data_IF_681527485316
#
_entry.id   IF_681527485316
#
_cell.length_a   1.000
_cell.length_b   1.000
_cell.length_c   1.000
_cell.angle_alpha   90.00
_cell.angle_beta   90.00
_cell.angle_gamma   90.00
#
_symmetry.space_group_name_H-M   'P 1'
#
loop_
_entity.id
_entity.type
_entity.pdbx_description
1 polymer ?
#
# COMPACT_ATOMS: atom_id res chain seq x y z
N UNK A 1 -34.33 -80.84 -6.57
CA UNK A 1 -32.54 -80.01 -6.38
C UNK A 1 -33.04 -78.71 -6.38
N UNK A 2 -32.89 -78.26 -4.61
CA UNK A 2 -33.42 -77.27 -4.05
C UNK A 2 -31.75 -76.48 -3.44
N UNK A 3 -31.48 -75.41 -4.30
CA UNK A 3 -30.39 -74.34 -3.83
C UNK A 3 -30.90 -73.49 -3.24
N UNK A 4 -30.67 -73.85 -1.94
CA UNK A 4 -30.48 -72.53 -1.11
C UNK A 4 -29.13 -71.56 -0.69
N UNK A 5 -29.51 -70.52 -1.44
CA UNK A 5 -28.44 -69.02 -0.89
C UNK A 5 -28.31 -68.90 0.03
N UNK A 6 -27.63 -68.90 0.88
CA UNK A 6 -27.66 -68.60 2.38
C UNK A 6 -26.86 -67.13 1.76
N UNK A 7 -27.75 -65.75 1.72
CA UNK A 7 -27.04 -64.27 2.14
C UNK A 7 -26.71 -64.25 3.56
N UNK A 8 -25.58 -64.51 3.91
CA UNK A 8 -25.23 -64.15 5.18
C UNK A 8 -25.46 -62.37 5.43
N UNK A 9 -26.29 -61.41 5.39
CA UNK A 9 -26.22 -60.38 5.99
C UNK A 9 -25.35 -60.27 7.20
N UNK A 10 -24.24 -59.63 7.10
CA UNK A 10 -23.32 -58.98 7.14
C UNK A 10 -23.25 -57.48 7.85
N UNK A 11 -24.15 -56.86 8.63
CA UNK A 11 -24.80 -55.78 8.78
C UNK A 11 -24.71 -55.62 10.21
N UNK A 12 -23.70 -55.57 10.95
CA UNK A 12 -23.46 -55.18 12.21
C UNK A 12 -21.88 -55.15 12.58
N UNK A 13 -21.77 -53.83 12.63
CA UNK A 13 -20.68 -53.31 13.46
C UNK A 13 -19.74 -52.10 12.65
N UNK A 14 -20.45 -51.08 11.58
CA UNK A 14 -19.80 -50.55 10.55
C UNK A 14 -19.87 -48.49 11.66
N UNK A 15 -20.89 -48.61 12.23
CA UNK A 15 -21.95 -47.45 12.43
C UNK A 15 -21.02 -46.66 13.68
N UNK A 16 -19.96 -47.25 14.28
CA UNK A 16 -19.18 -45.89 15.57
C UNK A 16 -17.77 -45.75 14.49
N UNK A 17 -17.09 -46.51 14.23
CA UNK A 17 -16.17 -46.29 12.92
C UNK A 17 -16.82 -44.94 11.55
N UNK A 18 -17.63 -45.07 11.22
CA UNK A 18 -18.24 -44.14 10.14
C UNK A 18 -17.97 -42.82 10.99
N UNK A 19 -19.02 -42.42 12.04
CA UNK A 19 -18.59 -41.34 13.24
C UNK A 19 -17.91 -40.75 13.54
N UNK A 20 -16.61 -41.44 13.53
CA UNK A 20 -15.21 -41.26 14.16
C UNK A 20 -14.33 -40.01 12.70
N UNK A 21 -14.47 -41.59 11.44
CA UNK A 21 -13.97 -40.73 10.65
C UNK A 21 -14.32 -39.35 10.03
N UNK A 22 -15.57 -39.44 10.24
CA UNK A 22 -16.71 -38.49 9.71
C UNK A 22 -15.73 -36.68 11.04
N UNK A 23 -15.90 -37.26 11.91
CA UNK A 23 -15.37 -36.30 12.73
C UNK A 23 -14.20 -35.53 12.81
N UNK A 24 -13.00 -36.55 12.32
CA UNK A 24 -11.26 -36.77 11.73
C UNK A 24 -11.25 -35.57 10.23
N UNK A 25 -12.34 -35.84 9.55
CA UNK A 25 -12.56 -35.55 8.48
C UNK A 25 -13.03 -34.12 8.69
N UNK A 26 -14.07 -33.67 9.15
CA UNK A 26 -14.43 -32.51 9.71
C UNK A 26 -12.88 -31.70 10.17
N UNK A 27 -12.41 -32.47 11.20
CA UNK A 27 -11.44 -31.86 12.21
C UNK A 27 -10.44 -31.47 11.18
N UNK A 28 -9.56 -32.42 10.27
CA UNK A 28 -9.14 -31.75 9.23
C UNK A 28 -9.11 -30.90 8.22
N UNK A 29 -10.65 -30.81 8.23
CA UNK A 29 -11.03 -29.68 6.85
C UNK A 29 -11.37 -28.23 7.98
N UNK A 30 -11.28 -28.20 8.39
CA UNK A 30 -11.40 -27.28 9.72
C UNK A 30 -9.82 -26.25 9.61
N UNK A 31 -8.93 -27.56 10.00
CA UNK A 31 -7.22 -26.76 10.32
C UNK A 31 -6.72 -26.47 9.12
N UNK A 32 -7.57 -27.42 7.64
CA UNK A 32 -6.65 -26.64 6.16
C UNK A 32 -7.69 -25.90 5.48
N UNK A 33 -8.82 -25.43 6.06
CA UNK A 33 -9.69 -24.18 6.07
C UNK A 33 -8.72 -22.77 7.12
N UNK A 34 -8.63 -22.95 7.91
CA UNK A 34 -7.79 -22.10 8.85
C UNK A 34 -6.38 -21.48 7.87
N UNK A 35 -5.50 -22.52 7.57
CA UNK A 35 -4.66 -22.18 7.04
C UNK A 35 -4.46 -21.66 5.66
N UNK A 36 -5.17 -22.09 4.96
CA UNK A 36 -6.00 -21.02 3.91
C UNK A 36 -6.21 -19.74 3.55
N UNK A 37 -7.06 -19.62 5.07
CA UNK A 37 -7.51 -18.52 5.13
C UNK A 37 -6.44 -17.04 5.41
N UNK A 38 -5.60 -17.73 6.59
CA UNK A 38 -4.24 -16.96 6.81
C UNK A 38 -3.56 -16.54 5.28
N UNK A 39 -3.11 -17.96 4.90
CA UNK A 39 -2.44 -17.39 3.52
C UNK A 39 -3.25 -16.35 2.29
N UNK A 40 -4.36 -16.66 2.43
CA UNK A 40 -5.32 -15.80 1.88
C UNK A 40 -4.99 -14.44 2.38
N UNK A 41 -5.21 -13.62 3.88
CA UNK A 41 -5.07 -12.46 4.65
C UNK A 41 -3.34 -11.65 3.90
N UNK A 42 -2.79 -12.72 4.34
CA UNK A 42 -1.20 -12.71 4.02
C UNK A 42 -1.10 -12.47 2.39
N UNK A 43 -1.60 -12.87 1.71
CA UNK A 43 -1.63 -12.84 0.18
C UNK A 43 -2.17 -11.22 0.09
N UNK A 44 -3.29 -10.84 0.23
CA UNK A 44 -3.74 -9.86 0.24
C UNK A 44 -3.72 -8.41 0.89
N UNK A 45 -2.65 -8.35 1.97
CA UNK A 45 -2.06 -7.73 2.43
C UNK A 45 -0.31 -7.01 1.61
N UNK A 46 0.19 -8.20 0.70
CA UNK A 46 1.00 -7.81 -0.02
C UNK A 46 0.91 -7.03 -1.18
N UNK A 47 -0.41 -7.61 -1.88
CA UNK A 47 -0.95 -6.96 -2.56
C UNK A 47 -1.40 -5.44 -2.72
N UNK A 48 -1.98 -5.00 -1.39
CA UNK A 48 -1.94 -4.13 -1.02
C UNK A 48 -0.96 -2.79 -0.72
N UNK A 49 -0.17 -3.67 -0.24
CA UNK A 49 1.32 -3.33 -0.32
C UNK A 49 2.05 -2.91 -1.72
N UNK A 50 2.51 -3.48 -2.39
CA UNK A 50 2.73 -3.70 -3.91
C UNK A 50 1.93 -2.26 -4.74
N UNK A 51 0.43 -2.34 -4.53
CA UNK A 51 -0.22 -0.76 -5.18
C UNK A 51 -0.17 0.22 -4.63
N UNK A 52 0.44 0.14 -3.68
CA UNK A 52 0.31 1.56 -2.56
C UNK A 52 2.12 1.83 -2.78
N UNK A 53 3.17 0.94 -3.01
CA UNK A 53 4.37 0.94 -3.56
C UNK A 53 4.25 1.85 -4.95
N UNK A 54 3.92 1.38 -6.16
CA UNK A 54 3.36 1.33 -7.22
C UNK A 54 2.95 2.94 -6.95
N UNK A 55 1.22 2.93 -6.35
CA UNK A 55 0.99 5.03 -6.38
C UNK A 55 1.90 5.47 -5.66
N UNK A 56 3.02 5.75 -4.69
CA UNK A 56 3.98 5.88 -4.52
C UNK A 56 4.61 6.60 -5.87
N UNK A 57 5.06 5.54 -6.06
CA UNK A 57 6.81 5.78 -6.93
C UNK A 57 5.91 6.44 -8.20
N UNK A 58 4.65 6.20 -8.63
CA UNK A 58 4.11 7.38 -9.93
C UNK A 58 4.07 8.80 -9.22
N UNK A 59 3.86 8.89 -7.91
CA UNK A 59 3.74 10.04 -6.71
C UNK A 59 5.03 10.86 -7.08
N UNK A 60 5.75 9.89 -7.04
CA UNK A 60 6.86 10.70 -6.71
C UNK A 60 7.81 11.02 -7.91
N UNK A 61 7.63 10.52 -8.79
CA UNK A 61 8.35 10.70 -10.41
C UNK A 61 7.11 12.08 -10.63
N UNK A 62 5.96 11.99 -10.77
CA UNK A 62 4.96 13.29 -11.09
C UNK A 62 5.77 14.46 -9.75
N UNK A 63 5.58 14.29 -8.67
CA UNK A 63 6.30 15.62 -7.99
C UNK A 63 7.73 15.64 -8.65
N UNK A 64 8.71 14.87 -8.82
CA UNK A 64 10.31 15.37 -9.21
C UNK A 64 10.02 16.25 -10.33
N UNK A 65 9.28 15.67 -11.47
CA UNK A 65 9.17 16.27 -12.74
C UNK A 65 8.61 17.54 -12.35
N UNK A 66 7.35 18.26 -11.62
CA UNK A 66 6.91 19.32 -11.11
C UNK A 66 8.24 20.21 -10.17
N UNK A 67 8.68 20.21 -9.44
CA UNK A 67 9.85 19.93 -8.69
C UNK A 67 10.86 20.74 -9.87
N UNK A 68 11.28 19.88 -10.40
CA UNK A 68 12.46 20.49 -11.08
C UNK A 68 11.95 21.62 -12.21
N UNK A 69 10.91 22.22 -12.61
CA UNK A 69 10.20 23.01 -13.24
C UNK A 69 10.24 24.15 -12.60
N UNK A 70 10.10 24.23 -11.59
CA UNK A 70 10.03 25.43 -10.78
C UNK A 70 11.01 25.41 -9.11
N UNK A 71 12.02 24.74 -9.11
CA UNK A 71 12.39 24.59 -7.62
C UNK A 71 12.60 25.82 -6.46
N UNK A 72 12.77 26.93 -7.10
CA UNK A 72 12.49 27.91 -5.99
C UNK A 72 11.38 27.70 -5.22
N UNK A 73 10.08 28.34 -6.23
CA UNK A 73 8.67 28.03 -5.39
C UNK A 73 7.80 26.87 -5.06
N UNK A 74 8.56 25.44 -4.97
CA UNK A 74 8.68 24.62 -3.85
C UNK A 74 9.71 24.96 -2.30
N UNK A 75 10.39 25.15 -2.47
CA UNK A 75 10.84 25.46 -1.41
C UNK A 75 10.31 26.58 -0.38
N UNK A 76 9.12 27.22 -0.89
CA UNK A 76 8.15 28.53 -0.06
C UNK A 76 7.24 27.46 0.28
N UNK A 77 6.50 26.19 -0.74
CA UNK A 77 5.93 25.68 -0.25
C UNK A 77 6.21 24.70 1.26
N UNK A 78 7.13 24.42 1.47
CA UNK A 78 7.67 23.70 2.70
C UNK A 78 7.09 23.92 3.71
N UNK A 79 6.97 25.48 3.73
CA UNK A 79 6.79 26.37 4.38
C UNK A 79 5.61 26.63 5.16
N UNK A 80 4.58 26.48 4.20
CA UNK A 80 3.17 26.79 4.48
C UNK A 80 2.19 26.51 3.08
N UNK A 81 2.08 25.04 3.87
CA UNK A 81 0.94 24.69 2.42
C UNK A 81 -0.45 25.02 2.79
N UNK A 82 -1.12 25.69 3.26
CA UNK A 82 -2.56 25.99 3.39
C UNK A 82 -2.83 27.10 2.76
N UNK A 83 -1.78 27.93 1.89
CA UNK A 83 -3.11 28.73 0.91
C UNK A 83 -3.19 28.96 -0.34
N UNK A 84 -3.28 27.60 -1.36
CA UNK A 84 -3.95 27.57 -2.21
C UNK A 84 -5.36 27.38 -2.54
N UNK A 85 -5.32 28.00 -3.03
CA UNK A 85 -6.83 28.15 -4.02
C UNK A 85 -7.14 26.68 -4.96
N UNK A 86 -7.77 25.85 -5.32
CA UNK A 86 -7.92 24.69 -6.11
C UNK A 86 -7.99 25.01 -7.76
N UNK A 87 -7.98 26.54 -7.82
CA UNK A 87 -8.55 27.10 -8.70
C UNK A 87 -7.69 27.37 -10.35
N UNK A 88 -6.47 26.96 -9.85
CA UNK A 88 -5.41 27.19 -10.72
C UNK A 88 -5.25 25.77 -11.92
N UNK A 89 -6.15 24.34 -11.17
CA UNK A 89 -5.70 23.28 -12.26
C UNK A 89 -6.86 23.37 -13.03
N UNK A 90 -8.17 24.41 -13.27
CA UNK A 90 -9.07 24.13 -13.92
C UNK A 90 -8.55 25.15 -15.62
N UNK A 91 -7.32 25.25 -15.46
CA UNK A 91 -7.07 26.29 -17.01
C UNK A 91 -6.61 27.93 -16.96
N UNK A 92 -6.82 28.57 -15.93
CA UNK A 92 -6.73 29.52 -15.41
C UNK A 92 -5.57 30.37 -15.75
N UNK A 93 -5.23 31.24 -15.67
CA UNK A 93 -3.87 32.08 -15.59
C UNK A 93 -3.62 32.10 -14.00
N UNK A 94 -2.67 31.73 -13.55
CA UNK A 94 -1.95 31.31 -12.52
C UNK A 94 -0.35 31.76 -12.25
N UNK A 95 0.04 32.80 -11.33
CA UNK A 95 1.04 32.85 -11.52
C UNK A 95 2.33 31.43 -10.82
N UNK A 96 3.48 31.70 -11.21
CA UNK A 96 3.83 30.33 -10.93
C UNK A 96 3.80 29.61 -9.10
N UNK A 97 3.50 30.65 -8.05
CA UNK A 97 3.69 29.91 -6.92
C UNK A 97 2.44 29.37 -6.71
N UNK A 98 1.01 30.12 -7.48
CA UNK A 98 -0.43 29.48 -7.18
C UNK A 98 -0.39 28.30 -7.69
N UNK A 99 0.17 27.92 -8.96
CA UNK A 99 0.20 27.06 -9.34
C UNK A 99 0.89 25.64 -8.08
N UNK A 100 2.16 25.72 -8.50
CA UNK A 100 2.58 25.30 -7.13
C UNK A 100 2.04 24.84 -5.99
N UNK A 101 1.32 25.48 -5.73
CA UNK A 101 0.22 25.69 -4.62
C UNK A 101 -0.68 24.82 -4.84
N UNK A 102 -1.65 25.06 -5.83
CA UNK A 102 -2.46 23.84 -6.47
C UNK A 102 -2.37 22.53 -6.66
N UNK A 103 -0.49 22.19 -7.11
CA UNK A 103 -0.06 20.90 -7.30
C UNK A 103 -0.29 20.60 -5.99
N UNK A 104 0.37 21.63 -5.10
CA UNK A 104 0.91 20.53 -3.46
C UNK A 104 -1.09 19.93 -3.03
N UNK A 105 -1.98 20.74 -3.10
CA UNK A 105 -3.21 19.86 -3.06
C UNK A 105 -4.20 18.72 -3.29
N UNK A 106 -2.98 19.03 -4.90
CA UNK A 106 -3.69 18.24 -5.50
C UNK A 106 -2.70 16.41 -5.30
N UNK A 107 -1.30 16.63 -4.70
CA UNK A 107 -1.00 15.65 -4.53
C UNK A 107 -1.24 15.01 -3.09
N UNK A 108 -1.70 16.18 -2.42
CA UNK A 108 -2.14 15.64 -0.74
C UNK A 108 -3.08 14.74 -0.82
N UNK A 109 -4.36 15.36 -1.12
CA UNK A 109 -5.70 14.66 -2.42
C UNK A 109 -5.15 13.41 -2.82
N UNK A 110 -4.41 12.98 -3.57
CA UNK A 110 -3.54 11.61 -4.28
C UNK A 110 -3.04 10.63 -3.22
N UNK A 111 -2.15 11.10 -2.03
CA UNK A 111 -1.67 10.16 -1.43
C UNK A 111 -2.68 10.12 -0.03
N UNK A 112 -3.27 10.78 0.25
CA UNK A 112 -4.43 10.62 1.11
C UNK A 112 -5.70 9.64 0.73
N UNK A 113 -5.85 9.52 -0.30
CA UNK A 113 -6.70 8.63 -1.28
C UNK A 113 -5.93 6.94 -1.45
N UNK A 114 -4.78 6.88 -1.59
CA UNK A 114 -4.23 5.48 -1.84
C UNK A 114 -3.02 5.38 -0.24
N UNK A 115 -2.46 6.12 0.45
CA UNK A 115 -1.79 6.08 1.78
C UNK A 115 -1.92 6.15 2.49
N UNK A 116 -2.51 5.89 3.89
CA UNK A 116 -3.27 5.86 4.80
C UNK A 116 -1.90 6.60 5.46
N UNK A 117 -2.04 7.73 6.37
CA UNK A 117 -1.61 8.74 7.00
C UNK A 117 0.03 8.87 6.32
N UNK A 118 0.02 9.12 4.56
CA UNK A 118 0.66 9.46 4.05
C UNK A 118 1.30 11.16 4.33
N UNK A 119 2.81 11.12 4.26
CA UNK A 119 3.23 12.56 4.50
C UNK A 119 4.15 12.63 3.44
N UNK A 120 4.13 14.06 2.47
CA UNK A 120 5.37 14.11 1.37
C UNK A 120 6.07 15.33 1.90
N UNK A 121 7.14 15.07 2.13
CA UNK A 121 8.50 16.01 2.59
C UNK A 121 9.03 16.44 1.47
N UNK A 122 9.33 17.71 0.87
CA UNK A 122 10.44 18.21 0.34
C UNK A 122 11.29 18.97 0.87
N UNK A 123 12.72 18.95 1.05
CA UNK A 123 13.71 19.26 1.39
C UNK A 123 14.84 19.77 0.78
N UNK A 124 15.14 21.14 0.80
CA UNK A 124 16.72 21.17 0.15
C UNK A 124 17.50 21.63 0.98
N UNK A 125 18.89 20.90 0.50
CA UNK A 125 20.29 21.21 0.81
C UNK A 125 20.78 22.67 1.20
N UNK A 126 20.68 23.17 1.98
CA UNK A 126 20.20 25.17 2.55
C UNK A 126 19.83 25.80 2.14
N UNK A 127 19.83 25.93 0.55
CA UNK A 127 18.76 26.57 -0.32
C UNK A 127 18.94 26.14 -1.92
N UNK A 128 17.33 25.95 -2.50
CA UNK A 128 16.81 25.30 -3.76
C UNK A 128 17.40 26.08 -4.79
N UNK A 129 19.08 26.27 -4.92
CA UNK A 129 19.60 27.14 -5.23
C UNK A 129 19.98 25.87 -6.83
N UNK A 130 20.60 26.40 -7.52
CA UNK A 130 21.41 25.52 -8.72
C UNK A 130 22.54 25.04 -8.46
N UNK A 131 22.76 23.99 -8.47
CA UNK A 131 24.11 22.76 -7.77
C UNK A 131 23.47 22.22 -6.74
N UNK A 132 22.27 22.64 -6.13
CA UNK A 132 21.98 21.86 -4.85
C UNK A 132 21.39 20.69 -4.94
N UNK A 133 21.67 19.61 -3.80
CA UNK A 133 20.37 18.58 -3.72
C UNK A 133 19.03 19.15 -3.23
N UNK A 134 18.10 18.34 -3.86
CA UNK A 134 17.06 18.22 -3.53
C UNK A 134 16.22 16.61 -3.02
N UNK A 135 15.79 16.64 -1.97
CA UNK A 135 15.59 15.58 -1.24
C UNK A 135 13.84 15.18 -1.29
N UNK A 136 13.48 14.52 -1.61
CA UNK A 136 11.56 14.28 -1.95
C UNK A 136 11.37 13.22 -1.42
N UNK A 137 10.91 13.15 -0.06
CA UNK A 137 10.77 11.55 0.61
C UNK A 137 8.88 12.14 0.69
N UNK A 138 8.56 10.62 0.46
CA UNK A 138 7.06 9.75 1.06
C UNK A 138 7.27 8.78 1.66
N UNK A 139 6.29 9.17 2.96
CA UNK A 139 6.09 8.04 4.00
C UNK A 139 5.02 7.95 4.24
N UNK A 140 4.42 6.26 4.40
CA UNK A 140 3.37 6.11 5.07
C UNK A 140 2.97 5.12 6.00
N UNK A 141 2.18 4.89 6.51
CA UNK A 141 1.88 3.71 7.38
C UNK A 141 1.51 2.81 6.45
N UNK A 142 2.46 1.56 6.96
CA UNK A 142 2.21 0.24 6.72
C UNK A 142 2.91 -0.93 7.24
N UNK A 143 1.98 -1.38 8.07
CA UNK A 143 2.37 -2.55 8.75
C UNK A 143 3.43 -3.76 8.83
N UNK A 144 3.63 -4.16 7.24
CA UNK A 144 4.24 -5.20 6.72
C UNK A 144 5.53 -4.38 6.50
N UNK A 145 6.09 -3.16 6.43
CA UNK A 145 7.24 -2.39 6.36
C UNK A 145 8.35 -3.10 7.65
N UNK A 146 9.45 -3.65 7.07
CA UNK A 146 10.61 -4.01 7.82
C UNK A 146 11.44 -2.32 7.78
N UNK A 147 11.43 -2.36 8.78
CA UNK A 147 12.73 -1.12 8.70
C UNK A 147 13.99 -1.15 8.32
N UNK A 148 14.39 -0.24 7.01
CA UNK A 148 15.14 -0.02 6.31
C UNK A 148 15.86 1.66 6.02
N UNK A 149 17.12 1.56 6.04
CA UNK A 149 17.69 2.91 6.36
C UNK A 149 17.58 4.27 6.89
N UNK A 150 16.78 4.69 6.83
CA UNK A 150 15.94 6.36 7.30
C UNK A 150 14.40 5.83 7.84
N UNK A 151 14.12 4.48 7.39
CA UNK A 151 12.30 4.24 7.53
C UNK A 151 12.33 3.30 8.83
N UNK A 152 11.41 3.41 10.19
CA UNK A 152 11.09 2.79 10.91
C UNK A 152 9.85 1.88 10.54
N UNK A 153 10.42 0.67 11.35
CA UNK A 153 9.36 -0.38 11.58
C UNK A 153 7.64 0.19 10.90
N UNK A 154 7.26 0.09 10.17
CA UNK A 154 6.14 -0.14 10.38
C UNK A 154 5.66 1.05 9.26
N UNK A 155 6.50 2.03 8.70
CA UNK A 155 6.77 2.92 7.91
C UNK A 155 7.18 2.27 6.65
N UNK A 156 6.36 2.71 5.66
CA UNK A 156 7.12 2.96 4.18
C UNK A 156 7.35 3.86 3.87
N UNK A 157 8.80 3.88 3.45
CA UNK A 157 9.04 5.54 2.88
C UNK A 157 9.73 5.22 1.38
N UNK A 158 9.96 6.43 0.57
CA UNK A 158 10.18 6.45 -0.61
C UNK A 158 11.24 7.98 -0.45
N UNK A 159 12.46 7.72 -1.59
CA UNK A 159 13.55 8.91 -1.02
C UNK A 159 13.76 9.10 -2.82
N UNK A 160 13.68 10.02 -3.02
CA UNK A 160 14.37 10.77 -4.41
C UNK A 160 15.19 11.79 -4.20
N UNK A 161 16.35 11.81 -4.41
CA UNK A 161 17.33 12.88 -4.27
C UNK A 161 17.82 13.41 -5.91
N UNK A 162 17.81 14.84 -6.11
CA UNK A 162 17.54 15.46 -7.41
C UNK A 162 18.79 16.25 -7.62
N UNK A 163 19.92 16.69 -8.44
CA UNK A 163 20.87 17.60 -8.32
C UNK A 163 20.33 18.86 -9.06
N UNK A 164 19.77 19.89 -8.65
CA UNK A 164 19.52 20.99 -8.68
C UNK A 164 20.47 21.52 -9.88
#
# INVERSE_FOLDING_TARGET
>A
MRINSMVRSIAGGQRGFALLEVLLALGLSSVMLLVLYNAQRHSQAVLVYSQQLYHANQLLLQVASQVWAYPQHYFLLSQNPQAANGLCLAGQYCNPTAMVQAWALYWQQQYDQHMPEGELNIACDRTCAVGHSLSIRLTWHQPLAVASGECLAGVACLSLNIKL
#
